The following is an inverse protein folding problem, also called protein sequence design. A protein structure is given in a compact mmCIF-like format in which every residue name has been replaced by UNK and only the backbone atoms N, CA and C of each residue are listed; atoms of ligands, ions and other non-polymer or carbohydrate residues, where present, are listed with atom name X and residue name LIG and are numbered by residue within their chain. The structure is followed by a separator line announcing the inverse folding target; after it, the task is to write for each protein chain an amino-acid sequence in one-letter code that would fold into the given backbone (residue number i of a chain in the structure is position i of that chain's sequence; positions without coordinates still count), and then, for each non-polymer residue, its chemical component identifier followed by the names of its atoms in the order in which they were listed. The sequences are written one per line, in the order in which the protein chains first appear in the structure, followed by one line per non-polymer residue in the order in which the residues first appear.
data_IF_940166436113
#
_entry.id   IF_940166436113
#
_cell.length_a   1.000
_cell.length_b   1.000
_cell.length_c   1.000
_cell.angle_alpha   90.00
_cell.angle_beta   90.00
_cell.angle_gamma   90.00
#
_symmetry.space_group_name_H-M   'P 1'
#
loop_
_entity.id
_entity.type
_entity.pdbx_description
1 polymer ?
#
# COMPACT_ATOMS: atom_id res chain seq x y z
N UNK A 1 21.56 17.04 1.66
CA UNK A 1 22.73 16.26 2.71
C UNK A 1 22.26 16.09 3.87
N UNK A 2 22.05 17.31 4.80
CA UNK A 2 22.08 17.22 6.22
C UNK A 2 20.86 17.35 6.53
N UNK A 3 19.25 17.00 5.58
CA UNK A 3 18.00 16.24 6.26
C UNK A 3 17.89 14.78 6.13
N UNK A 4 18.72 14.36 5.30
CA UNK A 4 18.88 12.88 5.05
C UNK A 4 19.69 12.01 6.20
N UNK A 5 20.70 12.82 7.03
CA UNK A 5 21.81 12.07 8.14
C UNK A 5 20.76 12.49 9.71
N UNK A 6 19.48 13.04 9.34
CA UNK A 6 18.82 13.32 10.86
C UNK A 6 17.37 12.20 10.83
N UNK A 7 17.42 11.96 9.85
CA UNK A 7 16.47 10.59 8.95
C UNK A 7 17.05 9.22 9.41
N UNK A 8 18.24 9.31 8.64
CA UNK A 8 18.89 7.62 9.13
C UNK A 8 19.33 8.21 10.82
N UNK A 9 19.46 9.02 11.16
CA UNK A 9 20.22 8.82 12.86
C UNK A 9 18.30 8.69 14.13
N UNK A 10 17.02 8.75 13.28
CA UNK A 10 15.89 8.75 14.16
C UNK A 10 15.72 7.25 13.41
N UNK A 11 16.00 6.45 12.16
CA UNK A 11 16.09 5.09 12.37
C UNK A 11 16.85 4.24 12.54
N UNK A 12 17.77 4.46 12.96
CA UNK A 12 18.51 4.17 13.58
C UNK A 12 18.19 4.01 15.58
N UNK A 13 17.86 5.15 15.70
CA UNK A 13 17.41 4.95 17.54
C UNK A 13 16.26 3.98 17.63
N UNK A 14 15.27 3.89 16.80
CA UNK A 14 14.06 2.72 16.99
C UNK A 14 14.49 1.43 16.63
N UNK A 15 16.17 1.34 16.32
CA UNK A 15 16.65 -0.43 15.79
C UNK A 15 17.58 -0.47 17.44
N UNK A 16 17.46 0.19 18.56
CA UNK A 16 18.36 0.39 19.68
C UNK A 16 17.44 -0.53 20.55
N UNK A 17 16.19 -0.49 20.66
CA UNK A 17 15.24 -1.16 22.13
C UNK A 17 14.86 -2.84 21.00
N UNK A 18 15.76 -3.58 20.49
CA UNK A 18 15.10 -5.28 20.49
C UNK A 18 15.93 -6.26 21.24
N UNK A 19 16.02 -5.98 22.20
CA UNK A 19 16.91 -7.42 23.19
C UNK A 19 15.95 -8.33 23.47
N UNK A 20 16.06 -9.41 23.63
CA UNK A 20 15.68 -10.90 24.20
C UNK A 20 15.44 -11.95 23.73
N UNK A 21 15.78 -11.63 22.22
CA UNK A 21 15.71 -13.29 21.38
C UNK A 21 16.54 -13.26 20.42
N UNK A 22 17.35 -14.37 20.01
CA UNK A 22 18.37 -14.87 18.70
C UNK A 22 17.54 -14.90 17.66
N UNK A 23 17.62 -13.00 17.45
CA UNK A 23 16.98 -12.44 16.04
C UNK A 23 18.25 -12.17 14.79
N UNK A 24 17.93 -13.14 14.04
CA UNK A 24 19.08 -13.18 12.75
C UNK A 24 18.33 -11.22 11.74
N UNK A 25 19.46 -10.47 11.31
CA UNK A 25 19.23 -9.65 10.54
C UNK A 25 20.05 -9.36 9.91
N UNK A 26 19.54 -8.83 8.68
CA UNK A 26 20.57 -8.52 7.45
C UNK A 26 20.09 -7.73 7.04
N UNK A 27 20.97 -7.22 5.79
CA UNK A 27 21.17 -6.10 5.18
C UNK A 27 21.38 -5.99 3.50
N UNK A 28 20.07 -5.92 2.56
CA UNK A 28 20.50 -5.56 1.24
C UNK A 28 20.26 -3.94 0.31
N UNK A 29 20.84 -3.89 -0.46
CA UNK A 29 20.96 -2.89 -1.17
C UNK A 29 21.18 -3.63 -2.96
N UNK A 30 19.74 -2.98 -3.54
CA UNK A 30 19.58 -3.61 -4.84
C UNK A 30 19.79 -2.11 -5.90
N UNK A 31 20.58 -1.73 -6.56
CA UNK A 31 20.33 -0.85 -7.82
C UNK A 31 18.71 -1.33 -9.01
N UNK A 32 18.36 -1.00 -9.46
CA UNK A 32 17.19 -1.25 -10.38
C UNK A 32 17.38 -0.28 -11.45
N UNK A 33 16.67 -0.56 -12.40
CA UNK A 33 16.41 0.14 -14.19
C UNK A 33 15.87 -0.11 -14.61
N UNK A 34 15.20 0.54 -15.03
CA UNK A 34 13.06 -0.11 -15.82
C UNK A 34 12.68 1.41 -17.13
N UNK A 35 11.66 0.76 -17.10
CA UNK A 35 10.25 1.19 -18.08
C UNK A 35 9.33 2.25 -16.52
N UNK A 36 9.08 3.30 -17.22
CA UNK A 36 7.74 3.84 -16.90
C UNK A 36 6.06 2.65 -17.50
N UNK A 37 5.46 2.11 -16.58
CA UNK A 37 4.66 1.37 -17.86
C UNK A 37 3.20 2.21 -17.75
N UNK A 38 2.99 2.50 -19.23
CA UNK A 38 2.17 3.13 -19.92
C UNK A 38 0.52 3.08 -18.93
N UNK A 39 -0.19 3.32 -18.49
CA UNK A 39 -1.57 3.28 -17.84
C UNK A 39 -2.42 3.89 -18.59
N UNK A 40 -1.50 5.25 -18.31
CA UNK A 40 -3.43 6.19 -19.00
C UNK A 40 -1.88 6.90 -20.19
N UNK A 41 -2.53 7.80 -21.06
CA UNK A 41 -2.62 8.41 -22.35
C UNK A 41 -1.76 9.57 -21.51
N UNK A 42 -2.16 10.19 -20.74
CA UNK A 42 -1.91 11.45 -20.21
C UNK A 42 -0.47 11.56 -19.82
N UNK A 43 0.25 10.56 -19.44
CA UNK A 43 1.48 10.60 -18.94
C UNK A 43 2.45 10.31 -20.33
N UNK A 44 2.33 10.34 -21.19
CA UNK A 44 2.87 9.79 -22.43
C UNK A 44 4.01 11.05 -22.29
N UNK A 45 3.80 12.09 -22.37
CA UNK A 45 5.44 13.17 -22.23
C UNK A 45 6.00 13.33 -20.79
N UNK A 46 5.75 12.28 -20.25
CA UNK A 46 6.37 11.60 -18.83
C UNK A 46 7.25 11.02 -18.78
N UNK A 47 6.97 9.99 -19.87
CA UNK A 47 7.94 8.62 -20.02
C UNK A 47 8.94 9.37 -21.15
N UNK A 48 10.09 9.52 -21.23
CA UNK A 48 10.73 10.11 -21.48
C UNK A 48 12.00 9.57 -21.44
N UNK A 49 12.57 8.72 -20.78
CA UNK A 49 13.74 7.83 -20.35
C UNK A 49 13.25 6.40 -19.54
N UNK A 50 14.47 5.69 -18.94
CA UNK A 50 14.39 4.56 -18.00
C UNK A 50 14.28 5.11 -16.39
N UNK A 51 13.60 4.93 -15.47
CA UNK A 51 14.15 5.54 -14.19
C UNK A 51 14.74 4.13 -13.65
N UNK A 52 15.31 4.96 -12.74
CA UNK A 52 16.43 3.67 -12.14
C UNK A 52 16.58 4.59 -10.66
N UNK A 53 17.48 3.83 -9.86
CA UNK A 53 17.56 4.39 -8.28
C UNK A 53 18.00 3.05 -7.36
N UNK A 54 17.95 3.59 -6.17
CA UNK A 54 18.34 2.16 -5.06
C UNK A 54 17.68 1.90 -4.02
N UNK A 55 17.10 0.39 -4.07
CA UNK A 55 16.47 0.04 -2.66
C UNK A 55 17.28 -0.13 -1.68
N UNK A 56 17.36 0.16 -0.60
CA UNK A 56 18.11 -0.04 0.81
C UNK A 56 17.52 -0.92 1.59
N UNK A 57 17.31 -1.71 2.21
CA UNK A 57 16.23 -2.66 3.50
C UNK A 57 17.51 -2.96 4.72
N UNK A 58 17.02 -2.96 5.85
CA UNK A 58 16.78 -3.50 6.81
C UNK A 58 15.72 -4.52 7.08
N UNK A 59 16.07 -5.78 7.53
CA UNK A 59 15.49 -7.37 7.48
C UNK A 59 15.80 -7.64 8.67
N UNK A 60 14.56 -8.43 9.54
CA UNK A 60 14.40 -8.92 10.65
C UNK A 60 13.90 -10.54 9.94
N UNK A 61 14.82 -11.42 10.11
CA UNK A 61 14.51 -12.96 9.88
C UNK A 61 13.58 -13.64 11.20
N UNK A 62 12.32 -14.61 10.69
CA UNK A 62 12.02 -14.97 11.34
C UNK A 62 12.40 -16.34 11.40
N UNK A 63 12.25 -17.45 12.81
CA UNK A 63 12.52 -18.46 12.89
C UNK A 63 11.63 -19.66 13.60
N UNK A 64 9.92 -19.39 13.38
CA UNK A 64 9.12 -20.08 13.69
C UNK A 64 9.28 -20.06 15.48
N UNK A 65 9.14 -19.02 15.86
CA UNK A 65 8.97 -18.62 16.76
C UNK A 65 7.15 -18.08 17.84
N UNK A 66 6.52 -17.79 16.08
CA UNK A 66 5.22 -17.27 16.53
C UNK A 66 4.85 -18.65 15.17
N UNK A 67 3.54 -18.87 15.42
CA UNK A 67 2.56 -20.06 14.91
C UNK A 67 2.93 -19.42 13.10
N UNK A 68 2.24 -17.99 13.24
CA UNK A 68 2.08 -17.42 11.39
C UNK A 68 3.47 -17.26 10.78
N UNK A 69 4.39 -17.51 11.67
CA UNK A 69 5.59 -17.71 11.00
C UNK A 69 5.77 -18.88 10.00
N UNK A 70 5.90 -20.02 11.04
CA UNK A 70 5.57 -21.34 10.28
C UNK A 70 4.24 -21.13 9.15
N UNK A 71 3.07 -20.94 9.23
CA UNK A 71 2.05 -20.74 8.53
C UNK A 71 2.51 -20.29 6.97
N UNK A 72 3.21 -19.21 7.23
CA UNK A 72 3.67 -18.02 5.92
C UNK A 72 5.23 -18.61 5.11
N UNK A 73 5.47 -20.35 5.86
CA UNK A 73 7.33 -20.11 5.47
C UNK A 73 7.90 -19.10 6.01
N UNK A 74 7.75 -18.65 7.06
CA UNK A 74 9.01 -18.31 7.99
C UNK A 74 9.36 -16.61 7.20
N UNK A 75 8.77 -16.03 6.93
CA UNK A 75 9.09 -14.30 6.45
C UNK A 75 9.52 -13.49 6.71
N UNK A 76 10.41 -12.76 6.38
CA UNK A 76 11.13 -12.17 7.09
C UNK A 76 10.18 -10.21 6.70
N UNK A 77 10.42 -9.57 7.79
CA UNK A 77 9.78 -8.30 7.92
C UNK A 77 10.97 -7.23 8.15
N UNK A 78 10.57 -6.00 7.75
CA UNK A 78 11.74 -4.78 7.61
C UNK A 78 11.14 -3.35 7.35
N UNK A 79 12.02 -2.91 6.93
CA UNK A 79 12.04 -1.33 6.90
C UNK A 79 13.08 -0.97 5.57
N UNK A 80 12.50 -0.54 4.28
CA UNK A 80 13.22 -0.34 3.40
C UNK A 80 12.97 1.71 2.65
N UNK A 81 14.06 2.04 2.46
CA UNK A 81 14.14 2.81 1.78
C UNK A 81 14.52 2.74 0.19
N UNK A 82 13.94 3.45 -0.03
CA UNK A 82 14.04 3.77 -1.87
C UNK A 82 14.16 5.15 -2.64
N UNK A 83 15.36 5.15 -3.33
CA UNK A 83 15.50 6.54 -4.00
C UNK A 83 15.34 6.09 -5.59
N UNK A 84 14.31 6.96 -6.65
CA UNK A 84 14.43 6.71 -7.89
C UNK A 84 14.51 8.33 -8.59
N UNK A 85 15.60 8.06 -9.47
CA UNK A 85 15.27 9.26 -10.40
C UNK A 85 14.53 8.76 -11.83
N UNK A 86 13.46 9.24 -12.22
CA UNK A 86 12.71 9.46 -13.51
C UNK A 86 12.81 9.44 -14.53
N UNK A 87 14.18 9.93 -14.78
CA UNK A 87 15.00 10.78 -15.92
C UNK A 87 13.83 11.41 -16.75
N UNK A 88 13.45 12.20 -15.92
CA UNK A 88 12.81 13.40 -17.05
C UNK A 88 12.42 14.95 -16.01
N UNK A 89 12.25 15.95 -16.43
CA UNK A 89 13.03 16.98 -15.55
C UNK A 89 11.43 17.44 -14.67
N UNK A 90 10.58 17.11 -14.93
CA UNK A 90 9.30 17.63 -14.51
C UNK A 90 8.83 16.57 -13.18
N UNK A 91 9.12 15.46 -13.18
CA UNK A 91 9.10 14.58 -12.01
C UNK A 91 10.11 14.51 -11.25
N UNK A 92 11.07 14.59 -11.76
CA UNK A 92 12.79 14.63 -10.96
C UNK A 92 12.94 13.29 -10.17
N UNK A 93 13.55 13.27 -9.05
CA UNK A 93 13.81 12.43 -8.27
C UNK A 93 12.46 11.99 -6.98
N UNK A 94 12.18 10.82 -6.91
CA UNK A 94 11.39 10.28 -5.31
C UNK A 94 12.35 9.93 -4.29
N UNK A 95 12.18 9.86 -3.12
CA UNK A 95 12.77 8.99 -2.06
C UNK A 95 11.16 8.38 -1.00
N UNK A 96 11.63 7.48 -1.00
CA UNK A 96 10.19 6.84 0.00
C UNK A 96 10.93 5.94 0.75
N UNK A 97 9.88 5.89 2.23
CA UNK A 97 9.89 4.45 3.19
C UNK A 97 9.24 3.65 3.39
N UNK A 98 8.98 2.69 3.22
CA UNK A 98 7.99 1.71 3.65
C UNK A 98 8.24 0.46 4.74
N UNK A 99 7.41 0.20 5.23
CA UNK A 99 7.81 -1.65 5.72
C UNK A 99 7.26 -2.71 4.70
N UNK A 100 7.89 -3.71 5.01
CA UNK A 100 8.14 -4.79 4.09
C UNK A 100 7.83 -5.67 4.65
N UNK A 101 7.30 -6.92 4.09
CA UNK A 101 7.99 -8.58 4.36
C UNK A 101 8.06 -9.13 3.32
N UNK A 102 8.87 -10.12 3.38
CA UNK A 102 9.49 -10.75 2.63
C UNK A 102 8.64 -12.14 3.09
N UNK A 103 7.95 -12.47 1.89
CA UNK A 103 7.43 -13.95 1.64
C UNK A 103 8.80 -15.00 0.29
N UNK A 104 8.68 -16.21 0.93
CA UNK A 104 9.78 -17.13 0.40
C UNK A 104 9.01 -18.03 0.02
N UNK A 105 9.66 -18.59 -1.11
CA UNK A 105 9.29 -20.06 -2.15
C UNK A 105 10.26 -20.60 -2.50
N UNK A 106 10.48 -21.64 -2.94
CA UNK A 106 11.42 -22.33 -3.82
C UNK A 106 12.44 -22.98 -2.71
N UNK A 107 12.32 -23.29 -1.76
CA UNK A 107 13.51 -23.61 -0.67
C UNK A 107 13.93 -22.29 -0.26
N UNK A 108 13.11 -21.39 -0.53
CA UNK A 108 13.61 -19.41 -0.07
C UNK A 108 14.76 -18.77 -0.56
N UNK A 109 14.85 -19.81 -2.11
CA UNK A 109 15.37 -18.88 -2.82
C UNK A 109 14.60 -18.08 -3.96
N UNK A 110 13.33 -18.08 -3.86
CA UNK A 110 12.48 -17.10 -4.69
C UNK A 110 12.01 -16.10 -3.42
N UNK A 111 11.75 -14.60 -3.30
CA UNK A 111 11.73 -13.79 -2.71
C UNK A 111 10.35 -12.87 -3.59
N UNK A 112 9.38 -13.19 -2.53
CA UNK A 112 8.41 -11.81 -3.00
C UNK A 112 8.14 -10.68 -1.75
N UNK A 113 9.14 -9.69 -1.97
CA UNK A 113 8.76 -8.43 -0.94
C UNK A 113 7.74 -7.36 -1.27
N UNK A 114 6.93 -7.67 -0.51
CA UNK A 114 6.02 -6.37 -0.80
C UNK A 114 5.88 -5.06 0.21
N UNK A 115 6.16 -3.83 -0.18
CA UNK A 115 6.53 -3.01 0.59
C UNK A 115 5.33 -1.71 0.37
N UNK A 116 4.57 -1.39 1.62
CA UNK A 116 4.23 -0.05 1.71
C UNK A 116 4.76 0.70 2.21
N UNK A 117 4.87 2.24 1.98
CA UNK A 117 4.94 3.38 1.86
C UNK A 117 4.73 5.21 2.00
N UNK A 118 5.22 5.34 2.63
CA UNK A 118 5.04 7.19 2.02
C UNK A 118 6.32 7.43 1.30
N UNK A 119 5.90 8.30 0.40
CA UNK A 119 7.35 8.83 -0.64
C UNK A 119 7.18 10.36 -0.59
N UNK A 120 8.40 11.16 -0.82
CA UNK A 120 8.28 12.72 -1.07
C UNK A 120 8.57 12.96 -2.69
N UNK A 121 7.97 13.50 -3.22
CA UNK A 121 7.89 13.49 -4.50
C UNK A 121 9.21 14.86 -5.19
N UNK A 122 9.80 14.75 -6.08
CA UNK A 122 11.19 15.77 -6.38
C UNK A 122 10.42 16.65 -6.99
N UNK A 123 9.89 16.89 -7.86
CA UNK A 123 8.85 17.71 -8.47
C UNK A 123 7.25 17.76 -8.66
N UNK A 124 6.68 17.67 -7.46
CA UNK A 124 5.31 17.77 -7.99
C UNK A 124 4.36 18.46 -8.52
N UNK A 125 3.12 18.63 -9.21
CA UNK A 125 2.84 19.62 -9.37
C UNK A 125 2.47 20.99 -9.34
N UNK A 126 2.73 22.31 -9.86
CA UNK A 126 2.67 23.15 -9.57
C UNK A 126 2.28 23.96 -11.02
N UNK A 127 0.64 24.80 -10.61
CA UNK A 127 -0.09 25.35 -11.82
C UNK A 127 0.81 26.31 -12.77
N UNK A 128 1.54 27.50 -12.04
CA UNK A 128 2.97 28.12 -12.76
C UNK A 128 4.07 27.45 -13.24
N UNK A 129 4.83 27.13 -12.22
CA UNK A 129 6.22 26.70 -12.53
C UNK A 129 6.38 25.02 -12.96
N UNK A 130 5.23 24.44 -12.72
CA UNK A 130 5.43 22.66 -13.35
C UNK A 130 4.19 21.79 -13.74
N UNK A 131 3.40 22.90 -14.52
CA UNK A 131 2.36 22.47 -15.23
C UNK A 131 2.14 21.01 -15.98
N UNK A 132 3.35 20.64 -16.21
CA UNK A 132 3.36 19.34 -17.03
C UNK A 132 3.62 18.14 -16.10
N UNK A 133 3.92 17.95 -14.45
CA UNK A 133 3.76 17.20 -13.75
C UNK A 133 2.13 16.73 -13.58
N UNK A 134 1.49 16.37 -14.46
CA UNK A 134 0.14 15.70 -14.04
C UNK A 134 -0.12 14.07 -12.97
N UNK A 135 1.24 13.90 -12.87
CA UNK A 135 1.29 12.69 -12.06
C UNK A 135 1.44 12.51 -10.38
N UNK A 136 1.75 13.91 -10.14
CA UNK A 136 2.62 13.77 -8.74
C UNK A 136 1.64 15.55 -8.01
N UNK A 137 0.14 15.36 -7.83
CA UNK A 137 -0.46 16.50 -7.29
C UNK A 137 -0.07 16.97 -6.18
N UNK A 138 0.98 16.19 -5.17
CA UNK A 138 1.27 16.67 -3.78
C UNK A 138 2.63 16.24 -4.06
N UNK A 139 3.38 16.96 -2.74
CA UNK A 139 4.79 16.69 -2.51
C UNK A 139 5.03 15.28 -1.83
N UNK A 140 3.90 14.43 -0.83
CA UNK A 140 3.65 13.37 -0.42
C UNK A 140 2.64 12.74 -0.80
N UNK A 141 3.40 11.14 -1.06
CA UNK A 141 2.73 10.71 -1.94
C UNK A 141 2.87 9.19 -0.85
N UNK A 142 1.09 8.36 -1.05
CA UNK A 142 1.64 6.61 -1.07
C UNK A 142 2.52 6.08 -2.16
N UNK A 143 3.38 5.49 -1.76
CA UNK A 143 3.80 4.61 -2.42
C UNK A 143 3.69 2.81 -2.05
N UNK A 144 4.01 2.31 -2.90
CA UNK A 144 3.53 0.59 -2.81
C UNK A 144 5.01 -0.23 -3.71
N UNK A 145 5.71 -1.14 -3.73
CA UNK A 145 6.19 -2.00 -4.34
C UNK A 145 6.10 -3.16 -3.50
N UNK A 146 6.68 -3.92 -4.96
CA UNK A 146 6.85 -5.53 -4.95
C UNK A 146 7.80 -5.97 -5.61
N UNK A 147 9.06 -6.94 -4.98
CA UNK A 147 9.97 -7.31 -5.71
C UNK A 147 10.23 -8.98 -5.94
N UNK A 148 9.97 -9.12 -6.90
CA UNK A 148 10.12 -10.25 -6.97
C UNK A 148 11.56 -11.02 -7.43
N UNK A 149 12.38 -11.41 -6.59
CA UNK A 149 13.86 -11.74 -6.86
C UNK A 149 14.30 -13.64 -6.67
N UNK A 150 15.18 -13.72 -7.52
CA UNK A 150 16.00 -14.95 -6.90
C UNK A 150 16.50 -14.01 -5.80
N UNK A 151 17.14 -14.81 -4.59
CA UNK A 151 17.68 -14.13 -3.63
C UNK A 151 18.82 -15.84 -3.12
N UNK A 152 19.73 -15.59 -3.06
CA UNK A 152 20.85 -16.41 -2.64
C UNK A 152 21.94 -15.74 -1.54
N UNK A 153 21.81 -16.25 -0.38
CA UNK A 153 22.42 -15.63 0.89
C UNK A 153 23.64 -16.48 1.04
N UNK A 154 24.67 -16.03 1.79
CA UNK A 154 25.92 -16.04 1.78
C UNK A 154 26.47 -16.84 1.10
N UNK A 155 27.23 -17.18 -0.15
CA UNK A 155 27.60 -17.22 -1.10
C UNK A 155 29.36 -16.99 -0.73
N UNK A 156 29.60 -15.92 -0.28
CA UNK A 156 31.01 -15.54 -0.15
C UNK A 156 30.64 -15.05 1.89
N UNK A 157 30.51 -16.11 2.56
CA UNK A 157 30.82 -15.87 3.96
C UNK A 157 29.32 -15.23 4.72
N UNK A 158 29.43 -14.04 4.84
CA UNK A 158 28.31 -13.39 5.33
C UNK A 158 27.61 -12.44 4.19
N UNK A 159 28.21 -12.49 2.72
CA UNK A 159 27.86 -12.02 1.61
C UNK A 159 27.13 -12.44 0.93
N UNK A 160 26.12 -12.26 0.27
CA UNK A 160 25.12 -12.84 -0.86
C UNK A 160 24.21 -11.70 -1.83
N UNK A 161 23.89 -12.57 -2.63
CA UNK A 161 23.20 -11.56 -4.06
C UNK A 161 21.81 -12.10 -4.19
N UNK A 162 21.13 -11.39 -4.74
CA UNK A 162 19.73 -11.11 -5.54
C UNK A 162 19.50 -10.41 -6.89
N UNK A 163 18.25 -10.77 -7.33
CA UNK A 163 18.22 -9.85 -8.29
C UNK A 163 17.08 -10.36 -9.32
N UNK A 164 16.30 -10.01 -9.88
CA UNK A 164 14.95 -9.94 -10.33
C UNK A 164 14.20 -8.79 -10.72
N UNK A 165 12.70 -8.64 -10.69
CA UNK A 165 11.64 -7.76 -10.51
C UNK A 165 11.80 -7.22 -10.04
N UNK A 166 11.16 -5.41 -10.17
CA UNK A 166 10.70 -4.39 -9.45
C UNK A 166 9.44 -3.93 -9.68
N UNK A 167 8.36 -3.65 -9.00
CA UNK A 167 7.36 -2.86 -9.66
C UNK A 167 7.30 -1.66 -8.28
N UNK A 168 7.55 -0.49 -9.07
CA UNK A 168 7.27 0.87 -7.77
C UNK A 168 5.96 1.34 -8.15
N UNK A 169 5.61 1.87 -7.57
CA UNK A 169 3.75 2.72 -7.66
C UNK A 169 4.20 4.07 -7.04
N UNK A 170 3.47 5.19 -7.55
CA UNK A 170 3.44 6.35 -6.56
C UNK A 170 2.19 6.75 -6.52
N UNK A 171 1.66 7.00 -5.77
CA UNK A 171 0.02 8.24 -5.79
C UNK A 171 -0.07 8.95 -5.12
N UNK A 172 -0.96 9.80 -4.81
CA UNK A 172 -1.45 10.46 -3.53
C UNK A 172 -2.72 10.12 -3.27
N UNK A 173 -3.35 8.80 -4.05
CA UNK A 173 -4.93 8.63 -3.48
C UNK A 173 -6.01 9.72 -3.49
N UNK A 174 -5.46 10.29 -4.59
CA UNK A 174 -7.25 11.37 -5.04
C UNK A 174 -7.02 12.34 -3.70
N UNK A 175 -5.90 12.52 -3.11
CA UNK A 175 -6.09 13.45 -1.82
C UNK A 175 -5.56 15.21 -2.42
N UNK A 176 -5.28 14.85 -3.39
CA UNK A 176 -4.87 16.61 -4.30
C UNK A 176 -4.92 16.18 -6.15
N UNK A 177 -5.56 16.58 -7.20
CA UNK A 177 -5.44 17.33 -8.60
C UNK A 177 -4.58 17.54 -8.89
N UNK A 178 -4.01 17.21 -9.76
CA UNK A 178 -4.06 16.09 -10.30
C UNK A 178 -3.04 15.08 -9.90
N UNK A 179 -3.49 13.64 -10.12
CA UNK A 179 -2.98 12.46 -10.13
C UNK A 179 -3.07 11.17 -10.81
N UNK A 180 -2.37 11.58 -12.16
CA UNK A 180 -2.57 10.34 -12.92
C UNK A 180 -1.59 8.85 -12.66
N UNK A 181 -0.52 9.42 -11.23
CA UNK A 181 0.64 8.12 -10.59
C UNK A 181 1.18 8.12 -11.73
N UNK A 182 2.04 6.69 -11.16
CA UNK A 182 3.15 6.19 -11.80
C UNK A 182 3.49 5.22 -11.21
N UNK A 183 3.68 4.29 -12.84
CA UNK A 183 4.20 2.77 -11.82
C UNK A 183 5.23 2.49 -13.32
N UNK A 184 6.70 2.41 -12.12
CA UNK A 184 7.80 1.80 -12.95
C UNK A 184 7.95 0.12 -12.58
N UNK A 185 8.29 -0.05 -14.13
CA UNK A 185 8.80 -1.75 -14.07
C UNK A 185 10.18 -1.99 -13.95
N UNK A 186 10.74 -2.68 -13.25
CA UNK A 186 12.34 -2.45 -13.07
C UNK A 186 13.05 -3.66 -12.99
N UNK A 187 14.02 -4.13 -13.65
CA UNK A 187 15.08 -5.06 -13.41
C UNK A 187 15.72 -4.57 -12.56
N UNK A 188 16.29 -5.05 -11.30
CA UNK A 188 16.99 -5.23 -10.00
C UNK A 188 18.29 -5.90 -9.26
N UNK A 189 19.20 -5.51 -9.19
CA UNK A 189 20.27 -6.59 -8.93
C UNK A 189 20.95 -5.88 -7.80
N UNK A 190 21.24 -6.93 -6.75
CA UNK A 190 21.53 -6.14 -5.51
C UNK A 190 22.60 -7.33 -4.42
N UNK A 191 22.87 -7.07 -3.57
CA UNK A 191 23.74 -7.77 -2.50
C UNK A 191 22.84 -7.96 -1.12
N UNK A 192 23.26 -8.84 -0.57
CA UNK A 192 22.50 -9.20 0.67
C UNK A 192 23.63 -9.59 1.57
N UNK A 193 23.89 -8.86 2.85
CA UNK A 193 24.89 -9.25 4.25
C UNK A 193 24.10 -9.69 5.27
N UNK A 194 24.31 -10.82 5.70
CA UNK A 194 23.98 -11.20 7.06
C UNK A 194 24.51 -10.61 8.16
N UNK A 195 24.28 -9.78 9.44
CA UNK A 195 24.81 -9.46 9.96
C UNK A 195 25.44 -10.50 11.18
N UNK A 196 25.01 -11.52 11.39
CA UNK A 196 25.39 -12.77 12.14
C UNK A 196 25.48 -14.02 11.72
N UNK A 197 26.99 -13.98 12.35
CA UNK A 197 27.91 -15.67 11.39
C UNK A 197 27.40 -16.42 11.39
N UNK A 198 26.01 -16.51 12.31
CA UNK A 198 25.59 -18.21 12.19
C UNK A 198 24.23 -17.88 12.63
N UNK A 199 23.60 -18.38 11.78
CA UNK A 199 21.88 -19.11 11.93
C UNK A 199 20.74 -19.68 12.31
N UNK A 200 20.01 -19.59 13.65
CA UNK A 200 18.90 -20.07 14.17
C UNK A 200 18.48 -21.39 13.68
N UNK A 201 18.10 -22.49 13.64
CA UNK A 201 17.68 -23.17 12.77
C UNK A 201 16.07 -22.86 13.35
N UNK A 202 14.85 -23.31 11.92
CA UNK A 202 13.72 -22.72 11.75
C UNK A 202 13.26 -24.12 12.93
N UNK A 203 12.50 -23.17 13.45
CA UNK A 203 11.48 -24.52 14.71
C UNK A 203 10.34 -25.14 13.66
N UNK A 204 9.53 -26.17 13.93
CA UNK A 204 9.11 -26.92 13.08
C UNK A 204 8.43 -27.39 14.28
N UNK A 205 7.15 -26.82 14.48
CA UNK A 205 5.86 -27.83 15.12
C UNK A 205 5.36 -28.71 14.66
N UNK A 206 5.23 -29.76 15.06
CA UNK A 206 4.61 -31.06 15.02
C UNK A 206 3.08 -30.35 15.03
N UNK A 207 2.42 -31.56 14.18
CA UNK A 207 0.85 -31.05 14.13
C UNK A 207 0.30 -29.74 13.57
N UNK A 208 1.21 -28.61 13.38
CA UNK A 208 0.99 -27.44 13.56
C UNK A 208 -0.41 -27.36 12.10
N UNK A 209 -1.21 -26.70 11.97
CA UNK A 209 -3.07 -27.16 10.93
C UNK A 209 -3.19 -25.45 10.80
N UNK A 210 -3.48 -25.28 9.48
CA UNK A 210 -4.11 -24.16 9.41
C UNK A 210 -5.57 -24.54 9.93
N UNK A 211 -6.28 -25.17 10.14
CA UNK A 211 -7.71 -25.22 10.74
C UNK A 211 -7.87 -24.59 11.89
N UNK A 212 -8.60 -23.47 11.41
CA UNK A 212 -9.34 -22.54 12.39
C UNK A 212 -11.32 -22.32 12.71
N UNK A 213 -11.78 -22.09 13.45
CA UNK A 213 -13.10 -21.84 12.87
C UNK A 213 -13.66 -20.91 13.94
N UNK A 214 -14.04 -20.00 13.80
CA UNK A 214 -14.87 -19.01 14.68
C UNK A 214 -16.16 -18.35 14.83
N UNK A 215 -17.17 -18.17 15.21
CA UNK A 215 -18.55 -17.99 15.47
C UNK A 215 -18.08 -16.74 14.36
N UNK A 216 -19.28 -16.21 13.87
CA UNK A 216 -19.80 -14.94 12.66
C UNK A 216 -19.30 -13.94 13.55
N UNK A 217 -18.82 -12.98 13.19
CA UNK A 217 -18.43 -11.77 14.01
C UNK A 217 -19.08 -10.37 13.56
N UNK A 218 -19.44 -9.43 14.48
CA UNK A 218 -20.49 -8.36 13.48
C UNK A 218 -19.17 -6.96 13.55
N UNK A 219 -18.74 -6.33 12.52
CA UNK A 219 -17.61 -5.38 12.90
C UNK A 219 -18.80 -3.80 12.39
N UNK A 220 -18.10 -2.80 13.23
CA UNK A 220 -18.74 -1.34 12.94
C UNK A 220 -17.40 -0.81 13.21
N UNK A 221 -16.87 -0.03 11.30
CA UNK A 221 -16.15 0.54 11.00
C UNK A 221 -16.43 1.85 10.61
N UNK A 222 -15.51 2.91 11.09
CA UNK A 222 -15.77 4.10 10.69
C UNK A 222 -14.41 4.75 9.83
N UNK A 223 -14.67 5.18 8.94
CA UNK A 223 -13.41 5.75 8.14
C UNK A 223 -13.65 7.25 7.02
N UNK A 224 -12.66 7.58 7.35
CA UNK A 224 -12.53 9.00 7.06
C UNK A 224 -10.90 9.41 6.23
N UNK A 225 -10.75 10.77 5.57
CA UNK A 225 -9.98 10.85 5.07
C UNK A 225 -10.00 12.57 4.27
N UNK A 226 -9.11 13.04 3.11
CA UNK A 226 -9.65 13.84 2.47
C UNK A 226 -9.27 13.37 1.27
N UNK A 227 -10.13 13.95 0.36
CA UNK A 227 -9.94 13.52 -1.53
C UNK A 227 -10.18 14.59 -2.08
N UNK A 228 -9.62 14.86 -3.32
CA UNK A 228 -10.20 15.73 -4.63
C UNK A 228 -11.15 15.10 -5.34
N UNK A 229 -12.03 16.05 -6.10
CA UNK A 229 -12.06 15.81 -7.70
C UNK A 229 -11.18 15.67 -8.71
N UNK A 230 -11.26 14.92 -9.50
CA UNK A 230 -10.22 15.34 -10.76
C UNK A 230 -10.19 16.46 -11.17
N UNK A 231 -10.94 17.50 -11.04
CA UNK A 231 -10.97 18.59 -11.08
C UNK A 231 -9.98 19.36 -10.62
N UNK A 232 -8.80 20.09 -11.54
CA UNK A 232 -7.73 20.76 -10.66
C UNK A 232 -8.23 21.70 -10.11
N UNK A 233 -7.62 22.12 -8.83
CA UNK A 233 -8.38 23.48 -7.95
C UNK A 233 -9.67 23.15 -7.53
N UNK A 234 -10.26 22.39 -7.93
CA UNK A 234 -12.29 22.18 -6.79
C UNK A 234 -12.19 21.77 -5.74
N UNK A 235 -10.61 22.51 -4.50
CA UNK A 235 -10.56 22.18 -3.20
C UNK A 235 -10.79 20.41 -2.63
N UNK A 236 -9.96 20.52 -1.17
CA UNK A 236 -10.32 19.39 -0.66
C UNK A 236 -11.01 19.35 0.69
N UNK A 237 -12.00 17.77 0.41
CA UNK A 237 -12.92 17.87 1.24
C UNK A 237 -12.56 16.75 2.04
N UNK A 238 -12.97 16.86 3.12
CA UNK A 238 -13.14 15.37 4.38
C UNK A 238 -14.67 14.70 3.79
N UNK A 239 -14.26 13.03 3.28
CA UNK A 239 -15.46 12.17 3.75
C UNK A 239 -15.56 11.15 4.91
N UNK A 240 -16.51 10.31 4.69
CA UNK A 240 -16.82 9.93 6.08
C UNK A 240 -17.55 8.58 5.52
N UNK A 241 -17.12 7.41 5.90
CA UNK A 241 -17.62 6.26 5.80
C UNK A 241 -18.06 5.24 6.59
N UNK A 242 -19.34 4.99 6.94
CA UNK A 242 -19.64 4.07 8.02
C UNK A 242 -20.11 2.38 7.53
N UNK A 243 -19.16 1.97 7.70
CA UNK A 243 -19.11 0.35 7.22
C UNK A 243 -19.99 -0.35 8.22
N UNK A 244 -21.18 -1.53 7.84
CA UNK A 244 -21.34 -2.42 8.89
C UNK A 244 -20.89 -3.88 8.11
N UNK A 245 -20.63 -4.82 8.85
CA UNK A 245 -20.16 -6.00 8.24
C UNK A 245 -20.00 -7.32 9.10
N UNK A 246 -20.56 -8.48 8.64
CA UNK A 246 -20.53 -9.98 9.42
C UNK A 246 -19.19 -10.44 8.78
N UNK A 247 -18.60 -11.42 9.53
CA UNK A 247 -17.35 -11.90 8.83
C UNK A 247 -16.68 -13.39 9.46
N UNK A 248 -16.50 -14.28 8.85
CA UNK A 248 -16.05 -15.10 9.17
C UNK A 248 -15.22 -15.97 8.89
N UNK A 249 -14.35 -16.27 9.78
CA UNK A 249 -12.98 -17.74 9.94
C UNK A 249 -13.25 -18.84 9.36
N UNK A 250 -12.43 -18.83 8.03
CA UNK A 250 -12.69 -20.07 7.60
C UNK A 250 -11.21 -20.75 7.82
N UNK A 251 -10.43 -20.22 8.24
CA UNK A 251 -8.98 -20.76 8.72
C UNK A 251 -8.10 -19.86 9.52
N UNK A 252 -6.58 -20.27 9.71
CA UNK A 252 -5.99 -19.57 10.58
C UNK A 252 -5.99 -18.21 9.56
N UNK A 253 -5.39 -18.62 8.36
CA UNK A 253 -5.05 -17.31 7.61
C UNK A 253 -6.40 -16.85 6.95
N UNK A 254 -7.31 -17.16 6.90
CA UNK A 254 -8.39 -16.33 5.90
C UNK A 254 -10.02 -15.82 6.97
N UNK A 255 -10.32 -15.02 6.37
CA UNK A 255 -11.53 -14.98 6.69
C UNK A 255 -12.52 -14.47 5.44
N UNK A 256 -14.18 -14.52 5.93
CA UNK A 256 -14.63 -13.81 4.58
C UNK A 256 -15.41 -13.03 4.86
N UNK A 257 -16.02 -11.70 4.31
CA UNK A 257 -16.57 -10.70 4.84
C UNK A 257 -17.73 -10.76 3.91
N UNK A 258 -18.79 -10.42 4.68
CA UNK A 258 -20.43 -9.42 4.05
C UNK A 258 -20.70 -8.64 4.44
N UNK A 259 -20.76 -7.45 3.89
CA UNK A 259 -21.47 -6.08 4.24
C UNK A 259 -22.26 -4.96 3.82
N UNK A 260 -22.54 -3.76 4.32
CA UNK A 260 -22.50 -2.27 3.45
C UNK A 260 -22.01 -1.58 4.20
N UNK A 261 -22.23 -0.82 3.26
CA UNK A 261 -21.07 0.92 3.37
C UNK A 261 -21.62 1.61 3.06
N UNK A 262 -22.08 2.80 3.97
CA UNK A 262 -22.83 4.14 3.46
C UNK A 262 -21.31 5.21 3.41
N UNK A 263 -21.26 5.55 2.13
CA UNK A 263 -20.30 7.00 2.06
C UNK A 263 -21.23 8.44 1.53
N UNK A 264 -20.05 9.49 2.96
CA UNK A 264 -20.74 10.63 2.46
C UNK A 264 -19.26 11.57 1.86
N UNK A 265 -19.49 11.40 0.21
CA UNK A 265 -18.03 11.86 -0.49
C UNK A 265 -18.07 13.22 -0.55
N UNK A 266 -17.70 14.02 0.55
CA UNK A 266 -18.10 15.73 0.21
C UNK A 266 -17.34 16.14 -0.93
N UNK A 267 -16.38 15.95 -1.48
CA UNK A 267 -15.99 16.23 -2.89
C UNK A 267 -16.83 16.07 -4.28
N UNK A 268 -17.87 15.34 -4.34
CA UNK A 268 -18.78 15.39 -5.07
C UNK A 268 -19.28 16.39 -5.21
N UNK A 269 -19.78 16.89 -4.14
CA UNK A 269 -20.95 18.24 -4.15
C UNK A 269 -20.40 18.83 -5.22
N UNK A 270 -18.51 19.68 -5.00
CA UNK A 270 -18.17 20.05 -6.23
C UNK A 270 -17.84 19.77 -7.54
N UNK A 271 -18.05 18.23 -7.37
CA UNK A 271 -17.99 16.97 -9.24
C UNK A 271 -19.67 17.42 -9.59
N UNK A 272 -20.51 17.67 -8.83
CA UNK A 272 -22.16 17.79 -9.21
C UNK A 272 -22.34 19.07 -9.90
N UNK A 273 -21.87 20.04 -9.33
CA UNK A 273 -22.40 21.73 -9.43
C UNK A 273 -21.53 21.55 -10.77
N UNK A 274 -19.69 21.11 -11.07
CA UNK A 274 -19.09 21.68 -12.24
C UNK A 274 -19.40 21.14 -13.32
N UNK A 275 -20.63 19.57 -13.43
CA UNK A 275 -20.45 18.68 -14.31
C UNK A 275 -22.05 19.39 -14.90
N UNK A 276 -22.79 20.04 -13.56
CA UNK A 276 -24.15 20.57 -14.27
C UNK A 276 -24.04 21.95 -15.42
N UNK A 277 -23.01 22.71 -14.36
CA UNK A 277 -22.51 23.97 -15.59
C UNK A 277 -21.72 23.40 -16.92
N UNK A 278 -20.25 22.56 -16.83
CA UNK A 278 -19.71 22.19 -17.51
C UNK A 278 -20.38 21.32 -18.70
N UNK A 279 -20.91 20.33 -18.15
CA UNK A 279 -21.13 18.98 -19.15
C UNK A 279 -23.23 19.12 -18.99
N UNK A 280 -23.83 20.48 -19.33
CA UNK A 280 -25.18 19.63 -19.23
C UNK A 280 -26.31 18.94 -20.31
N UNK A 281 -25.43 18.23 -21.40
CA UNK A 281 -25.57 17.08 -22.14
C UNK A 281 -25.86 15.69 -20.48
N UNK A 282 -25.45 16.06 -19.81
CA UNK A 282 -25.66 14.74 -18.88
C UNK A 282 -26.68 15.22 -18.34
N UNK A 283 -27.55 16.17 -18.31
CA UNK A 283 -28.95 16.08 -18.01
C UNK A 283 -29.14 16.29 -16.70
N UNK A 284 -27.88 16.56 -16.11
CA UNK A 284 -27.73 16.90 -14.25
C UNK A 284 -28.29 18.57 -14.21
N UNK A 285 -29.05 18.73 -13.03
CA UNK A 285 -29.62 19.63 -12.29
C UNK A 285 -28.86 20.62 -11.29
N UNK A 286 -27.44 19.75 -10.61
CA UNK A 286 -26.70 20.05 -9.76
C UNK A 286 -27.06 20.13 -8.30
N UNK A 287 -28.57 19.32 -8.27
CA UNK A 287 -28.94 19.31 -6.88
C UNK A 287 -28.66 18.01 -6.24
N UNK A 288 -28.34 16.64 -7.14
CA UNK A 288 -28.13 15.19 -7.23
C UNK A 288 -27.65 15.34 -5.58
N UNK A 289 -27.90 14.27 -4.98
CA UNK A 289 -27.67 13.51 -3.61
C UNK A 289 -26.34 13.41 -3.78
N UNK A 290 -25.30 13.83 -3.29
CA UNK A 290 -23.77 13.08 -3.02
C UNK A 290 -23.57 12.24 -1.77
N UNK A 291 -24.60 11.32 -1.48
CA UNK A 291 -24.29 10.69 -0.67
C UNK A 291 -24.76 9.20 -1.63
N UNK A 292 -24.17 7.94 -1.17
CA UNK A 292 -23.76 6.83 -1.70
C UNK A 292 -24.20 5.51 -0.67
N UNK A 293 -24.70 4.39 -1.06
CA UNK A 293 -24.76 3.35 -0.44
C UNK A 293 -24.59 1.94 -0.84
N UNK A 294 -24.03 1.01 -0.58
CA UNK A 294 -23.57 -0.06 -1.31
C UNK A 294 -23.16 -1.04 -0.21
N UNK A 295 -23.50 -2.55 -1.11
CA UNK A 295 -23.07 -3.80 -0.48
C UNK A 295 -21.77 -4.06 -0.88
N UNK A 296 -21.12 -5.06 0.05
CA UNK A 296 -19.88 -5.97 -0.65
C UNK A 296 -19.80 -6.97 -0.18
N UNK A 297 -18.68 -7.91 -0.67
CA UNK A 297 -17.93 -8.99 -0.08
C UNK A 297 -16.43 -8.69 -0.16
N UNK A 298 -15.80 -9.35 0.88
CA UNK A 298 -14.49 -9.37 1.09
C UNK A 298 -13.75 -10.37 1.95
N UNK A 299 -12.53 -10.28 1.44
CA UNK A 299 -11.70 -11.44 2.38
C UNK A 299 -10.74 -10.85 3.23
N UNK A 300 -10.11 -11.22 4.05
CA UNK A 300 -9.57 -10.56 5.18
C UNK A 300 -7.97 -11.81 5.30
N UNK A 301 -7.17 -11.44 5.17
CA UNK A 301 -5.87 -12.48 5.01
C UNK A 301 -5.29 -11.96 6.55
N UNK A 302 -4.80 -12.71 6.96
CA UNK A 302 -3.98 -12.57 8.76
C UNK A 302 -2.57 -12.73 8.61
N UNK A 303 -2.05 -12.01 8.85
CA UNK A 303 -0.61 -11.83 8.92
C UNK A 303 0.09 -11.34 10.58
N UNK A 304 -0.18 -11.95 11.55
CA UNK A 304 0.18 -11.44 12.59
C UNK A 304 -0.65 -11.30 13.68
N UNK A 305 -0.50 -9.91 13.96
CA UNK A 305 -0.95 -8.63 14.28
C UNK A 305 -1.72 -7.96 13.06
N UNK A 306 -1.33 -7.99 12.19
CA UNK A 306 -2.00 -6.84 10.53
C UNK A 306 -2.89 -8.04 9.91
N UNK A 307 -3.73 -7.99 8.92
CA UNK A 307 -4.16 -8.26 8.13
C UNK A 307 -4.52 -7.61 6.65
N UNK A 308 -4.37 -8.05 6.11
CA UNK A 308 -4.60 -7.55 4.23
C UNK A 308 -6.23 -7.78 4.48
N UNK A 309 -6.81 -6.44 3.64
CA UNK A 309 -8.25 -6.81 3.53
C UNK A 309 -7.79 -6.15 2.05
N UNK A 310 -9.36 -7.06 1.02
CA UNK A 310 -9.87 -6.62 -0.03
C UNK A 310 -11.10 -6.84 -0.29
N UNK A 311 -11.85 -5.84 -0.95
CA UNK A 311 -13.04 -6.09 -0.67
C UNK A 311 -13.43 -5.69 -2.47
N UNK A 312 -15.03 -6.22 -2.96
CA UNK A 312 -15.54 -6.40 -4.04
C UNK A 312 -16.94 -5.31 -3.46
N UNK A 313 -17.27 -4.31 -4.06
CA UNK A 313 -18.60 -3.92 -3.76
C UNK A 313 -19.60 -3.52 -4.97
N UNK A 314 -20.59 -3.40 -4.83
CA UNK A 314 -21.52 -2.51 -5.91
C UNK A 314 -22.76 -1.23 -4.90
N UNK A 315 -22.93 -0.54 -5.54
CA UNK A 315 -23.81 0.72 -4.91
C UNK A 315 -25.37 0.35 -5.33
N UNK A 316 -25.69 0.48 -4.17
CA UNK A 316 -27.34 0.03 -4.39
C UNK A 316 -27.88 1.45 -4.44
N UNK A 317 -27.63 2.21 -3.78
CA UNK A 317 -27.85 3.68 -3.75
C UNK A 317 -26.84 4.98 -4.47
N UNK A 318 -27.17 4.97 -5.49
CA UNK A 318 -25.76 5.99 -6.64
C UNK A 318 -27.00 7.05 -7.44
N UNK A 319 -26.94 8.28 -6.92
CA UNK A 319 -27.71 9.21 -7.79
C UNK A 319 -27.04 10.11 -8.73
N UNK A 320 -25.56 9.79 -8.59
CA UNK A 320 -24.65 10.65 -9.23
C UNK A 320 -24.12 9.79 -9.93
N UNK A 321 -23.61 9.64 -11.61
CA UNK A 321 -22.63 8.99 -11.93
C UNK A 321 -21.06 9.47 -12.02
N UNK A 322 -20.55 8.79 -11.22
CA UNK A 322 -18.86 8.82 -10.76
C UNK A 322 -18.16 7.77 -10.91
N UNK A 323 -17.12 7.30 -11.74
CA UNK A 323 -16.39 6.27 -12.26
C UNK A 323 -16.66 4.96 -12.31
N UNK A 324 -18.21 4.89 -12.43
CA UNK A 324 -19.26 3.56 -12.40
C UNK A 324 -19.91 2.81 -10.89
N UNK A 325 -20.54 2.25 -11.19
CA UNK A 325 -21.42 1.27 -9.44
C UNK A 325 -20.55 0.31 -8.95
N UNK A 326 -18.91 -0.48 -9.46
CA UNK A 326 -18.69 -1.40 -8.43
C UNK A 326 -17.21 -0.24 -8.23
N UNK A 327 -16.69 -0.82 -6.33
CA UNK A 327 -16.09 0.01 -6.21
C UNK A 327 -15.20 -1.42 -5.54
N UNK A 328 -14.09 -1.18 -5.53
CA UNK A 328 -12.60 -2.02 -4.99
C UNK A 328 -12.04 -1.46 -3.19
N UNK A 329 -11.55 -1.78 -2.66
CA UNK A 329 -10.81 -1.72 -1.27
C UNK A 329 -10.05 -2.57 -1.06
N UNK A 330 -8.75 -2.14 -0.66
CA UNK A 330 -7.46 -2.51 -0.63
C UNK A 330 -6.88 -2.55 0.69
N UNK A 331 -6.54 -3.07 1.52
CA UNK A 331 -5.88 -1.70 2.62
C UNK A 331 -5.05 -3.11 3.33
N UNK A 332 -4.55 -2.45 4.80
CA UNK A 332 -4.03 -3.00 5.69
C UNK A 332 -4.67 -3.06 6.87
N UNK A 333 -5.24 -3.84 7.66
CA UNK A 333 -5.41 -3.62 9.73
C UNK A 333 -5.14 -4.45 10.00
N UNK A 334 -4.96 -3.55 11.61
CA UNK A 334 -4.21 -3.92 12.73
C UNK A 334 -4.86 -3.42 13.78
N UNK A 335 -5.03 -5.29 14.32
CA UNK A 335 -6.14 -5.12 15.78
C UNK A 335 -4.76 -4.73 16.76
N UNK A 336 -5.52 -3.63 17.61
CA UNK A 336 -5.24 -2.46 19.02
C UNK A 336 -5.31 -3.47 20.48
N UNK A 337 -6.29 -4.36 19.66
CA UNK A 337 -6.07 -5.11 21.25
C UNK A 337 -6.01 -6.81 21.30
N UNK A 338 -5.35 -7.15 22.67
CA UNK A 338 -5.04 -8.27 22.36
C UNK A 338 -6.48 -9.77 22.03
N UNK A 339 -7.28 -9.28 22.58
CA UNK A 339 -8.58 -9.49 22.26
C UNK A 339 -8.99 -9.67 20.86
N UNK A 340 -8.78 -8.55 20.21
CA UNK A 340 -8.92 -8.67 18.64
C UNK A 340 -10.29 -7.84 18.44
N UNK A 341 -10.36 -7.05 19.29
CA UNK A 341 -12.23 -6.26 19.61
C UNK A 341 -11.97 -4.59 19.04
N UNK A 342 -11.06 -3.59 18.99
CA UNK A 342 -10.77 -3.00 18.20
C UNK A 342 -9.30 -3.25 17.36
N UNK A 343 -9.63 -2.57 16.04
CA UNK A 343 -8.53 -2.45 15.00
C UNK A 343 -8.95 -0.81 14.02
N UNK A 344 -7.48 -0.88 13.73
CA UNK A 344 -6.93 0.35 12.88
C UNK A 344 -7.13 -0.14 11.55
N UNK A 345 -7.47 0.50 10.59
CA UNK A 345 -7.45 0.43 9.04
C UNK A 345 -7.23 1.55 8.45
N UNK A 346 -6.03 1.05 7.16
CA UNK A 346 -5.85 2.30 6.41
C UNK A 346 -5.77 1.15 5.36
N UNK A 347 -6.51 1.47 3.76
CA UNK A 347 -7.05 1.13 2.33
C UNK A 347 -7.20 2.06 1.79
N UNK A 348 -7.41 1.37 0.07
CA UNK A 348 -7.51 2.63 -1.23
C UNK A 348 -8.72 1.84 -1.70
N UNK A 349 -9.74 3.03 -1.71
CA UNK A 349 -10.94 2.86 -2.58
C UNK A 349 -11.00 3.40 -3.78
N UNK A 350 -11.39 2.15 -4.75
CA UNK A 350 -11.22 2.50 -6.41
C UNK A 350 -11.86 1.93 -6.50
N UNK A 351 -12.25 2.54 -8.23
CA UNK A 351 -13.43 2.05 -8.87
C UNK A 351 -12.42 1.23 -10.56
N UNK A 352 -12.43 0.11 -10.84
CA UNK A 352 -11.75 -0.31 -11.44
C UNK A 352 -9.82 -0.17 -10.90
N UNK A 353 -9.31 0.76 -11.63
CA UNK A 353 -7.88 1.26 -11.84
C UNK A 353 -7.84 2.52 -11.04
N UNK A 354 -9.06 3.29 -11.15
CA UNK A 354 -9.04 4.85 -10.67
C UNK A 354 -8.79 5.11 -8.97
N UNK A 355 -7.98 5.28 -8.02
CA UNK A 355 -8.66 5.51 -6.78
C UNK A 355 -9.24 6.60 -6.31
N UNK A 356 -10.41 6.75 -5.74
CA UNK A 356 -10.98 7.84 -4.75
C UNK A 356 -10.63 7.91 -4.09
N UNK A 357 -10.15 7.38 -2.90
CA UNK A 357 -9.61 7.72 -1.78
C UNK A 357 -8.66 6.54 -0.96
N UNK A 358 -7.96 7.55 -0.37
CA UNK A 358 -7.22 6.86 0.65
C UNK A 358 -8.21 6.90 2.09
N UNK A 359 -8.28 5.31 3.11
CA UNK A 359 -9.47 6.01 3.82
C UNK A 359 -8.73 5.57 5.25
N UNK A 360 -8.78 6.11 6.21
CA UNK A 360 -7.92 5.49 7.79
C UNK A 360 -9.26 5.43 8.46
N UNK A 361 -9.57 4.67 9.07
CA UNK A 361 -10.53 4.20 9.59
C UNK A 361 -9.97 3.46 11.35
N UNK A 362 -11.11 3.37 12.45
CA UNK A 362 -11.31 2.73 13.03
C UNK A 362 -12.44 1.48 13.15
N UNK A 363 -12.13 0.78 14.04
CA UNK A 363 -13.22 -0.71 13.73
C UNK A 363 -13.39 -1.25 15.32
N UNK A 364 -14.39 -1.71 15.68
CA UNK A 364 -15.19 -2.52 16.99
C UNK A 364 -15.43 -4.03 16.19
N UNK A 365 -15.21 -4.78 16.86
CA UNK A 365 -15.23 -6.26 16.53
C UNK A 365 -16.20 -7.34 17.60
N UNK A 366 -17.04 -7.36 17.69
CA UNK A 366 -17.76 -8.25 18.89
C UNK A 366 -17.93 -9.06 18.56
#
# INVERSE_FOLDING_TARGET
MQRVVVILLVALSVVCNAQEKPNSSYVDLSYFYGNISRHNNDILHLITGHPEGFILSWNKKTYGNKEWEQLYNYPDYGVSLSFQDFKNEYMGDNLAIYGHYNFYFFNRNLMLRIGQGIALAGKPYDKEENYRNVAFGSKVLSSTYLMLNYKKERIFNRLGVQGGLSLIHYSNGNTKAPNTSINSITLNIGINYQLETIEPEYKVTEGLTNRFNEPVRYNFVFRTGVNQSDVIDSGQFPFYIFSFYADKRINKKSAIQLGTDVFYSNFLKEYIKYSSIAYPERGLDGTEDYKRAGIFVGHELFINRLSVVTQAGYYLYYPIDYEGRMYLRGGVKGYLTKKKKLFAVVAVKAHAAQAEAVEVGIGYRL
#
